data_IF_105916444100
#
_entry.id   IF_105916444100
#
_cell.length_a   1.000
_cell.length_b   1.000
_cell.length_c   1.000
_cell.angle_alpha   90.00
_cell.angle_beta   90.00
_cell.angle_gamma   90.00
#
_symmetry.space_group_name_H-M   'P 1'
#
loop_
_entity.id
_entity.type
_entity.pdbx_description
1 polymer ?
#
# COMPACT_ATOMS: atom_id res chain seq x y z
N UNK A 1 -5.08 -9.64 15.85
CA UNK A 1 -3.32 -9.83 15.00
C UNK A 1 -4.04 -10.34 13.87
N UNK A 2 -3.87 -10.20 12.53
CA UNK A 2 -4.00 -11.07 11.67
C UNK A 2 -2.11 -11.77 11.85
N UNK A 3 -2.66 -13.08 11.65
CA UNK A 3 -1.24 -14.27 11.36
C UNK A 3 -0.24 -13.65 10.56
N UNK A 4 1.16 -13.75 11.47
CA UNK A 4 2.27 -12.95 10.59
C UNK A 4 2.14 -13.23 8.78
N UNK A 5 1.96 -14.68 8.56
CA UNK A 5 1.90 -15.07 7.02
C UNK A 5 0.65 -14.33 6.58
N UNK A 6 -0.14 -13.52 6.95
CA UNK A 6 -1.24 -13.42 6.51
C UNK A 6 -1.59 -11.68 6.52
N UNK A 7 -0.26 -10.87 7.28
CA UNK A 7 0.19 -9.43 7.03
C UNK A 7 0.51 -8.87 5.88
N UNK A 8 1.07 -9.54 4.93
CA UNK A 8 1.48 -8.74 3.82
C UNK A 8 0.76 -9.08 2.62
N UNK A 9 0.52 -8.14 1.45
CA UNK A 9 0.02 -8.55 0.42
C UNK A 9 0.45 -8.00 -0.88
N UNK A 10 1.48 -8.41 -2.09
CA UNK A 10 1.87 -7.88 -2.72
C UNK A 10 0.73 -7.67 -4.08
N UNK A 11 1.40 -6.84 -5.01
CA UNK A 11 0.48 -5.95 -6.17
C UNK A 11 1.70 -7.33 -7.19
N UNK A 12 2.45 -7.60 -6.66
CA UNK A 12 3.42 -7.92 -7.90
C UNK A 12 4.52 -7.02 -8.63
N UNK A 13 5.45 -7.58 -9.63
CA UNK A 13 6.60 -6.70 -9.60
C UNK A 13 6.52 -6.15 -10.99
N UNK A 14 6.78 -4.89 -11.06
CA UNK A 14 6.50 -4.16 -12.21
C UNK A 14 8.03 -4.06 -12.82
N UNK A 15 8.48 -3.87 -14.29
CA UNK A 15 9.49 -4.24 -14.38
C UNK A 15 9.77 -2.91 -15.53
N UNK A 16 10.64 -1.90 -14.79
CA UNK A 16 11.20 -0.92 -15.90
C UNK A 16 11.89 -0.89 -17.42
N UNK A 17 11.39 -2.25 -17.57
CA UNK A 17 12.84 -2.86 -18.88
C UNK A 17 12.60 -4.63 -19.30
N UNK A 18 13.15 -4.96 -19.97
CA UNK A 18 13.34 -6.55 -20.20
C UNK A 18 13.59 -7.01 -18.69
N UNK A 19 13.07 -7.67 -18.25
CA UNK A 19 13.35 -8.66 -17.30
C UNK A 19 14.21 -9.57 -17.04
N UNK A 20 14.41 -9.87 -18.47
CA UNK A 20 15.75 -10.83 -18.69
C UNK A 20 16.82 -10.04 -18.18
N UNK A 21 16.95 -8.93 -18.50
CA UNK A 21 18.04 -7.86 -17.92
C UNK A 21 18.23 -7.94 -15.99
N UNK A 22 19.31 -8.43 -15.63
CA UNK A 22 19.34 -8.66 -13.86
C UNK A 22 19.20 -7.39 -13.46
N UNK A 23 19.90 -6.43 -14.38
CA UNK A 23 20.11 -4.57 -13.77
C UNK A 23 18.98 -3.53 -13.96
N UNK A 24 17.77 -4.43 -14.54
CA UNK A 24 16.60 -3.57 -15.09
C UNK A 24 15.90 -3.43 -13.60
N UNK A 25 15.87 -1.98 -13.42
CA UNK A 25 14.88 -1.24 -12.18
C UNK A 25 13.65 -2.18 -11.86
N UNK A 26 12.89 -2.17 -10.91
CA UNK A 26 11.66 -3.48 -10.91
C UNK A 26 11.57 -2.82 -9.39
N UNK A 27 10.02 -2.14 -9.25
CA UNK A 27 9.18 -2.16 -8.40
C UNK A 27 8.27 -3.23 -8.02
N UNK A 28 8.07 -3.05 -6.39
CA UNK A 28 6.90 -3.79 -6.10
C UNK A 28 6.27 -3.26 -4.74
N UNK A 29 4.97 -3.27 -5.07
CA UNK A 29 4.01 -2.62 -4.00
C UNK A 29 3.21 -3.43 -3.40
N UNK A 30 3.88 -3.68 -2.04
CA UNK A 30 3.26 -4.27 -0.63
C UNK A 30 2.28 -3.34 0.56
N UNK A 31 1.30 -4.19 0.73
CA UNK A 31 0.25 -3.82 1.41
C UNK A 31 0.50 -4.35 2.81
N UNK A 32 0.63 -3.43 3.68
CA UNK A 32 0.73 -4.04 5.21
C UNK A 32 -0.77 -3.91 5.79
N UNK A 33 -1.40 -5.21 5.90
CA UNK A 33 -2.60 -5.10 7.01
C UNK A 33 -2.41 -4.40 8.40
N UNK A 34 -1.07 -4.31 8.98
CA UNK A 34 -1.46 -3.85 10.52
C UNK A 34 -0.70 -2.65 10.59
N UNK A 35 -0.50 -1.85 9.50
CA UNK A 35 -0.11 -0.41 9.00
C UNK A 35 -0.75 0.01 8.51
N UNK A 36 -1.81 -0.53 7.50
CA UNK A 36 -3.23 0.06 6.61
C UNK A 36 -2.64 0.75 5.82
N UNK A 37 -1.57 0.61 4.78
CA UNK A 37 -0.81 1.19 3.95
C UNK A 37 0.07 0.84 2.86
N UNK A 38 -0.14 0.66 1.63
CA UNK A 38 1.04 0.27 0.70
C UNK A 38 3.06 1.24 0.78
N UNK A 39 3.45 -0.07 1.09
CA UNK A 39 4.92 0.44 0.70
C UNK A 39 5.69 -0.31 -0.33
N UNK A 40 6.13 0.90 -0.94
CA UNK A 40 6.85 0.72 -2.25
C UNK A 40 8.43 0.25 -1.87
N UNK A 41 8.60 -0.77 -2.56
CA UNK A 41 9.81 -1.69 -2.42
C UNK A 41 10.32 -1.44 -3.70
N UNK A 42 11.61 -1.01 -3.78
CA UNK A 42 12.54 -0.82 -5.11
C UNK A 42 13.70 -1.38 -5.16
N UNK A 43 14.46 -2.29 -6.32
CA UNK A 43 15.53 -3.21 -6.70
C UNK A 43 15.43 -3.43 -7.98
N UNK A 44 16.33 -4.37 -8.23
CA UNK A 44 16.83 -5.18 -9.28
C UNK A 44 15.71 -6.08 -9.89
N UNK A 45 15.99 -6.31 -10.76
CA UNK A 45 15.43 -7.58 -11.60
C UNK A 45 16.28 -9.14 -11.08
N UNK A 46 17.43 -8.98 -10.46
CA UNK A 46 18.06 -9.43 -10.10
C UNK A 46 17.44 -10.12 -8.65
N UNK A 47 16.90 -9.44 -7.73
CA UNK A 47 16.62 -9.71 -6.61
C UNK A 47 15.53 -10.05 -7.04
N UNK A 48 14.66 -9.33 -7.58
CA UNK A 48 13.34 -9.50 -7.95
C UNK A 48 12.93 -10.32 -9.23
N UNK A 49 12.74 -11.88 -9.01
CA UNK A 49 12.69 -12.71 -10.35
C UNK A 49 11.44 -12.80 -10.57
N UNK A 50 10.85 -13.24 -11.69
CA UNK A 50 9.29 -13.04 -12.35
C UNK A 50 8.36 -14.21 -11.72
N UNK A 51 9.06 -15.05 -11.25
CA UNK A 51 8.79 -16.41 -10.98
C UNK A 51 8.55 -16.37 -9.55
N UNK A 52 8.88 -15.56 -8.59
CA UNK A 52 9.38 -16.00 -6.77
C UNK A 52 8.74 -14.04 -6.73
N UNK A 53 7.68 -14.84 -5.30
CA UNK A 53 7.60 -13.34 -4.43
C UNK A 53 8.01 -13.29 -3.32
N UNK A 54 9.46 -12.71 -3.29
CA UNK A 54 10.53 -12.61 -2.96
C UNK A 54 10.55 -10.79 -1.83
N UNK A 55 9.40 -10.31 -2.31
CA UNK A 55 9.70 -8.53 -1.79
C UNK A 55 8.72 -8.62 -0.64
N UNK A 56 7.80 -10.40 -0.12
CA UNK A 56 7.35 -9.69 1.15
C UNK A 56 8.33 -10.09 2.23
N UNK A 57 9.39 -11.38 1.94
CA UNK A 57 10.21 -11.69 3.08
C UNK A 57 10.78 -10.34 3.15
N UNK A 58 11.61 -9.57 2.00
CA UNK A 58 12.71 -8.65 2.47
C UNK A 58 11.90 -7.05 2.95
N UNK A 59 10.78 -6.65 2.66
CA UNK A 59 10.27 -6.14 3.50
C UNK A 59 9.61 -6.25 5.21
N UNK A 60 9.55 -7.57 4.87
CA UNK A 60 9.24 -8.04 6.39
C UNK A 60 10.52 -8.03 7.46
N UNK A 61 11.45 -7.98 7.02
CA UNK A 61 12.66 -7.68 7.75
C UNK A 61 13.08 -6.34 8.85
N UNK A 62 12.26 -5.31 7.71
CA UNK A 62 12.95 -3.72 8.17
C UNK A 62 11.34 -2.72 8.71
N UNK A 63 9.76 -3.61 8.14
CA UNK A 63 9.13 -2.73 8.30
C UNK A 63 8.49 -2.05 9.05
N UNK A 64 9.00 -2.70 10.50
CA UNK A 64 8.31 -2.43 12.20
C UNK A 64 9.54 -1.81 12.63
N UNK A 65 10.48 -1.41 11.79
CA UNK A 65 11.69 -0.37 12.49
C UNK A 65 11.80 0.80 11.42
N UNK A 66 10.41 1.22 10.15
CA UNK A 66 10.55 2.25 9.27
C UNK A 66 9.47 3.30 9.97
N UNK A 67 10.13 4.31 10.00
CA UNK A 67 8.68 5.29 10.12
C UNK A 67 7.66 5.48 9.14
N UNK A 68 6.60 5.61 9.63
CA UNK A 68 5.09 6.03 9.44
C UNK A 68 5.07 6.93 8.19
N UNK A 69 6.30 7.66 8.20
CA UNK A 69 6.31 8.50 7.17
C UNK A 69 6.61 7.76 5.71
N UNK A 70 7.55 6.67 5.47
CA UNK A 70 8.38 6.18 4.71
C UNK A 70 7.30 5.53 3.77
N UNK A 71 7.34 5.88 2.77
CA UNK A 71 6.53 5.24 1.45
C UNK A 71 7.06 4.88 0.22
N UNK A 72 8.41 4.81 0.07
CA UNK A 72 9.33 3.88 -0.68
C UNK A 72 10.60 3.57 0.05
N UNK A 73 11.40 2.52 -0.10
CA UNK A 73 12.38 1.46 0.36
C UNK A 73 13.30 1.12 -0.96
N UNK A 74 14.72 1.57 -1.22
CA UNK A 74 15.17 0.82 -1.92
C UNK A 74 16.21 0.10 -1.73
N UNK A 75 16.39 -1.52 -2.19
CA UNK A 75 16.98 -2.50 -1.60
C UNK A 75 18.11 -2.65 -2.51
N UNK A 76 19.27 -3.19 -2.05
CA UNK A 76 20.01 -3.47 -2.96
C UNK A 76 20.13 -5.31 -3.94
N UNK A 77 21.15 -5.92 -4.25
CA UNK A 77 21.42 -7.40 -4.51
C UNK A 77 21.14 -8.55 -3.37
N UNK A 78 21.71 -7.65 -1.98
CA UNK A 78 21.58 -8.73 -0.63
C UNK A 78 20.04 -8.29 0.06
N UNK A 79 19.52 -7.31 -0.76
CA UNK A 79 17.91 -7.61 0.22
C UNK A 79 18.22 -5.99 1.69
N UNK A 80 19.59 -5.66 1.48
CA UNK A 80 19.46 -4.72 2.47
C UNK A 80 18.98 -3.36 2.11
N UNK A 81 18.10 -2.64 2.52
CA UNK A 81 18.20 -1.08 2.40
C UNK A 81 19.41 0.04 2.33
N UNK A 82 19.06 0.46 1.09
CA UNK A 82 20.45 1.48 0.79
C UNK A 82 19.33 3.12 0.96
N UNK A 83 17.91 3.18 0.78
CA UNK A 83 17.66 4.33 0.59
C UNK A 83 16.09 4.23 1.28
N UNK A 84 15.60 5.19 1.66
CA UNK A 84 14.13 5.28 2.19
C UNK A 84 13.41 6.50 1.85
N UNK A 85 12.61 6.70 0.71
CA UNK A 85 11.98 7.69 1.14
C UNK A 85 10.55 8.25 1.29
N UNK A 86 10.18 9.41 1.61
CA UNK A 86 9.05 9.72 1.84
C UNK A 86 8.36 10.63 1.66
N UNK A 87 8.57 10.60 0.21
CA UNK A 87 8.04 11.28 -1.01
C UNK A 87 6.15 10.98 -1.18
N UNK A 88 5.01 11.88 -1.21
CA UNK A 88 3.69 11.57 -1.13
C UNK A 88 3.74 10.94 -2.67
N UNK A 89 4.35 11.62 -3.28
CA UNK A 89 3.67 10.93 -5.22
C UNK A 89 4.16 9.51 -4.89
N UNK A 90 4.99 9.21 -4.50
CA UNK A 90 5.06 7.30 -4.28
C UNK A 90 4.72 6.51 -3.43
N UNK A 91 3.29 7.30 -2.99
CA UNK A 91 2.62 6.80 -2.02
C UNK A 91 1.29 5.63 -3.17
N UNK A 92 1.17 4.78 -3.49
CA UNK A 92 -0.03 4.19 -4.43
C UNK A 92 -1.08 3.43 -3.07
N UNK A 93 -0.82 4.23 -1.81
CA UNK A 93 -2.22 3.35 -1.20
C UNK A 93 -3.32 4.05 -1.85
N UNK A 94 -4.18 3.48 -2.61
CA UNK A 94 -5.59 3.48 -3.00
C UNK A 94 -6.56 3.42 -2.90
N UNK A 95 -6.19 2.63 -1.13
CA UNK A 95 -7.55 2.27 -0.52
C UNK A 95 -6.87 2.74 0.96
N UNK A 96 -8.01 3.19 1.55
CA UNK A 96 -8.23 3.36 3.26
C UNK A 96 -8.59 2.26 3.27
N UNK A 97 -7.81 1.68 4.48
CA UNK A 97 -8.05 0.47 5.30
C UNK A 97 -9.18 0.94 6.05
N UNK A 98 -10.49 0.37 6.43
CA UNK A 98 -11.07 0.54 7.28
C UNK A 98 -10.36 0.94 8.43
N UNK A 99 -10.16 2.06 8.90
CA UNK A 99 -9.53 2.28 10.42
C UNK A 99 -10.61 1.62 11.85
N UNK A 100 -9.88 1.26 12.60
CA UNK A 100 -10.86 0.40 13.93
C UNK A 100 -11.38 1.07 14.36
N UNK A 101 -12.87 0.95 14.84
CA UNK A 101 -13.87 1.64 15.00
C UNK A 101 -12.74 2.07 16.24
N UNK A 102 -11.87 1.67 17.48
CA UNK A 102 -11.82 2.68 18.38
C UNK A 102 -10.44 3.79 17.68
N UNK A 103 -10.13 3.74 16.66
CA UNK A 103 -9.16 4.80 16.15
C UNK A 103 -10.24 6.09 15.33
N UNK A 104 -11.72 5.49 15.30
CA UNK A 104 -12.44 6.28 14.55
C UNK A 104 -13.00 7.63 15.36
N UNK A 105 -13.12 8.79 15.27
CA UNK A 105 -13.91 9.77 16.04
C UNK A 105 -15.55 9.53 16.00
N UNK A 106 -15.87 9.63 17.20
CA UNK A 106 -17.38 9.57 17.45
C UNK A 106 -17.99 10.24 16.80
N UNK A 107 -18.54 9.88 15.54
CA UNK A 107 -20.16 10.88 14.87
C UNK A 107 -20.70 11.28 15.51
N UNK A 108 -20.83 11.37 16.81
CA UNK A 108 -22.21 11.71 17.72
C UNK A 108 -22.60 13.13 17.31
N UNK A 109 -21.38 14.14 17.25
CA UNK A 109 -22.01 15.59 16.62
C UNK A 109 -22.20 15.61 15.68
N UNK A 110 -22.21 14.40 14.96
CA UNK A 110 -21.97 14.92 13.17
C UNK A 110 -23.86 14.69 13.07
N UNK A 111 -24.10 15.93 11.92
CA UNK A 111 -25.23 15.89 11.84
C UNK A 111 -26.00 14.65 11.01
N UNK A 112 -27.16 13.71 11.35
CA UNK A 112 -27.34 12.39 10.78
C UNK A 112 -28.22 12.97 9.75
N UNK A 113 -28.10 12.48 8.37
CA UNK A 113 -28.74 12.61 7.22
C UNK A 113 -29.76 11.46 6.99
N UNK A 114 -31.16 11.30 7.12
CA UNK A 114 -31.40 10.28 5.75
C UNK A 114 -30.66 10.26 4.36
N UNK A 115 -30.64 8.52 4.37
CA UNK A 115 -30.26 8.17 3.19
C UNK A 115 -31.14 8.69 2.05
N UNK A 116 -33.05 8.41 2.37
CA UNK A 116 -33.61 8.81 1.64
C UNK A 116 -33.38 10.59 0.93
N UNK A 117 -32.65 11.59 1.26
CA UNK A 117 -32.38 12.60 1.07
C UNK A 117 -31.25 12.89 0.54
N UNK A 118 -30.14 12.00 0.25
CA UNK A 118 -29.33 11.53 -0.63
C UNK A 118 -29.17 11.43 -2.05
N UNK A 119 -28.36 12.01 -3.11
CA UNK A 119 -28.79 11.91 -4.32
C UNK A 119 -27.77 11.65 -4.86
N UNK A 120 -27.45 10.09 -5.57
CA UNK A 120 -26.24 9.60 -6.28
C UNK A 120 -25.38 10.25 -7.20
N UNK A 121 -24.42 10.72 -7.21
CA UNK A 121 -24.11 12.02 -8.42
C UNK A 121 -22.92 11.03 -9.15
N UNK A 122 -22.38 10.22 -9.02
CA UNK A 122 -21.23 9.20 -9.61
C UNK A 122 -21.20 8.20 -8.68
N UNK A 123 -20.45 7.06 -9.59
CA UNK A 123 -19.81 6.13 -9.16
C UNK A 123 -18.32 5.39 -9.98
N UNK A 124 -17.66 5.78 -8.67
CA UNK A 124 -15.86 5.79 -8.83
C UNK A 124 -15.60 4.47 -8.64
N UNK A 125 -15.80 3.65 -9.53
CA UNK A 125 -14.88 1.93 -9.63
C UNK A 125 -15.41 1.32 -8.33
N UNK A 126 -15.23 0.09 -8.65
CA UNK A 126 -15.45 -1.14 -7.47
C UNK A 126 -14.88 -0.52 -6.09
N UNK A 127 -15.32 -0.25 -5.18
CA UNK A 127 -14.85 -0.66 -3.72
C UNK A 127 -14.71 1.10 -2.88
N UNK A 128 -15.34 2.18 -4.22
CA UNK A 128 -15.44 3.26 -3.21
C UNK A 128 -16.50 4.09 -2.18
N UNK A 129 -16.66 4.42 -1.39
CA UNK A 129 -17.56 5.08 -1.07
C UNK A 129 -18.57 6.27 -1.80
N UNK A 130 -19.72 6.09 -1.30
CA UNK A 130 -20.88 6.83 -2.27
C UNK A 130 -20.51 8.26 -2.09
N UNK A 131 -20.07 8.78 -3.20
CA UNK A 131 -20.26 10.78 -3.52
C UNK A 131 -21.72 10.92 -3.40
N UNK A 132 -22.06 11.25 -2.27
CA UNK A 132 -23.59 11.89 -2.09
C UNK A 132 -23.69 14.15 -1.61
N UNK A 133 -24.75 14.32 -2.22
CA UNK A 133 -24.80 15.32 -2.36
C UNK A 133 -25.86 15.41 -1.58
N UNK A 134 -26.19 16.78 -0.71
CA UNK A 134 -27.21 17.13 0.22
C UNK A 134 -27.78 18.44 -0.73
N UNK A 135 -29.16 18.67 -0.65
CA UNK A 135 -30.02 19.46 -0.91
C UNK A 135 -30.54 20.32 0.68
#
# INVERSE_FOLDING_TARGET
MIKPEERFWSEGQAYFGSSDNPKTLTHCNIWDWDQLRMIKVIGTAKLFPPEEDVEVPILAQFVDYLSPKVRAVTVDDEGLIVEVSADPEQDDTGFIGYLPFTATKSLHDCRTVHYSKLQELDRLGPGVEEMSKYE
#
